data_IF_881684695089
#
_entry.id   IF_881684695089
#
_cell.length_a   1.000
_cell.length_b   1.000
_cell.length_c   1.000
_cell.angle_alpha   90.00
_cell.angle_beta   90.00
_cell.angle_gamma   90.00
#
_symmetry.space_group_name_H-M   'P 1'
#
loop_
_entity.id
_entity.type
_entity.pdbx_description
1 polymer ?
#
# COMPACT_ATOMS: atom_id res chain seq x y z
N UNK A 1 7.65 8.45 19.65
CA UNK A 1 8.15 9.27 18.16
C UNK A 1 7.09 8.87 17.29
N UNK A 2 6.80 9.08 16.71
CA UNK A 2 5.53 8.82 15.55
C UNK A 2 6.45 9.19 14.17
N UNK A 3 6.11 8.05 13.31
CA UNK A 3 6.82 8.16 11.58
C UNK A 3 5.68 8.46 10.92
N UNK A 4 5.75 9.90 10.25
CA UNK A 4 4.48 9.88 8.78
C UNK A 4 4.56 9.00 8.07
N UNK A 5 3.52 8.61 7.61
CA UNK A 5 3.43 7.21 6.42
C UNK A 5 2.28 7.98 5.63
N UNK A 6 2.38 7.32 4.31
CA UNK A 6 0.82 6.92 3.66
C UNK A 6 0.36 6.01 3.53
N UNK A 7 -0.83 5.36 3.37
CA UNK A 7 -1.66 4.47 3.36
C UNK A 7 -2.68 4.81 2.46
N UNK A 8 -3.16 3.80 2.14
CA UNK A 8 -4.21 3.66 0.79
C UNK A 8 -5.68 3.48 1.64
N UNK A 9 -6.41 4.27 1.93
CA UNK A 9 -7.87 4.44 2.50
C UNK A 9 -9.15 3.89 1.82
N UNK A 10 -9.80 3.19 1.96
CA UNK A 10 -10.63 2.76 1.23
C UNK A 10 -11.63 3.53 0.84
N UNK A 11 -12.07 3.72 -1.01
CA UNK A 11 -13.05 4.99 -1.07
C UNK A 11 -14.54 4.74 -0.12
N UNK A 12 -15.00 3.37 -0.37
CA UNK A 12 -16.63 2.82 -0.23
C UNK A 12 -16.52 1.96 1.43
N UNK A 13 -15.35 1.87 2.47
CA UNK A 13 -15.50 1.36 3.71
C UNK A 13 -15.05 2.14 4.75
N UNK A 14 -15.11 2.68 5.56
CA UNK A 14 -14.96 3.82 7.18
C UNK A 14 -13.75 3.21 7.19
N UNK A 15 -12.61 3.66 7.67
CA UNK A 15 -11.47 3.26 8.55
C UNK A 15 -10.92 1.66 8.06
N UNK A 16 -10.73 1.63 6.78
CA UNK A 16 -10.33 0.50 5.85
C UNK A 16 -9.51 0.98 4.98
N UNK A 17 -8.09 0.33 5.20
CA UNK A 17 -6.93 0.06 4.45
C UNK A 17 -6.35 -0.78 3.46
N UNK A 18 -6.06 -0.42 2.39
CA UNK A 18 -5.53 -1.59 1.51
C UNK A 18 -4.02 -2.24 2.18
N UNK A 19 -4.37 -3.45 2.61
CA UNK A 19 -3.60 -4.54 3.04
C UNK A 19 -2.22 -4.60 1.95
N UNK A 20 -1.24 -4.93 2.66
CA UNK A 20 0.31 -5.16 2.08
C UNK A 20 0.06 -6.30 0.98
N UNK A 21 -0.60 -7.22 1.37
CA UNK A 21 -0.88 -8.36 0.58
C UNK A 21 -2.02 -9.30 0.61
N UNK A 22 -2.34 -10.21 0.46
CA UNK A 22 -3.27 -10.77 0.83
C UNK A 22 -3.22 -11.54 2.23
N UNK A 23 -1.62 -12.35 2.17
CA UNK A 23 -1.31 -12.89 3.58
C UNK A 23 -1.91 -11.74 4.72
N UNK A 24 -1.05 -10.39 4.37
CA UNK A 24 -1.21 -9.49 5.40
C UNK A 24 -2.64 -9.37 5.62
N UNK A 25 -3.85 -9.15 5.05
CA UNK A 25 -5.19 -9.33 5.16
C UNK A 25 -6.06 -9.42 6.61
N UNK A 26 -6.86 -8.55 6.50
CA UNK A 26 -7.86 -9.00 7.65
C UNK A 26 -8.91 -10.21 6.97
N UNK A 27 -8.98 -11.17 7.13
CA UNK A 27 -9.71 -12.55 6.81
C UNK A 27 -11.70 -12.33 7.07
N UNK A 28 -11.60 -11.21 8.25
CA UNK A 28 -13.08 -10.71 8.33
C UNK A 28 -13.77 -10.02 7.28
N UNK A 29 -12.78 -8.89 6.85
CA UNK A 29 -13.03 -7.72 5.50
C UNK A 29 -13.30 -8.79 4.35
N UNK A 30 -14.17 -8.76 3.55
CA UNK A 30 -14.49 -9.49 2.14
C UNK A 30 -13.30 -9.06 0.97
N UNK A 31 -13.22 -7.48 0.82
CA UNK A 31 -11.76 -7.50 0.74
C UNK A 31 -10.05 -7.26 1.12
N UNK A 32 -10.03 -7.89 1.84
CA UNK A 32 -9.21 -8.18 2.93
C UNK A 32 -8.63 -6.71 3.65
N UNK A 33 -9.28 -5.49 3.00
CA UNK A 33 -9.06 -4.86 3.76
C UNK A 33 -8.55 -4.23 5.40
N UNK A 34 -7.37 -4.09 5.80
CA UNK A 34 -7.22 -3.96 7.28
C UNK A 34 -7.78 -2.77 7.87
N UNK A 35 -7.85 -2.94 9.34
CA UNK A 35 -8.19 -1.78 10.17
C UNK A 35 -7.26 -0.89 10.48
N UNK A 36 -7.69 0.78 11.30
CA UNK A 36 -6.39 1.22 11.76
C UNK A 36 -5.76 0.67 12.88
N UNK A 37 -6.00 -0.44 13.49
CA UNK A 37 -5.79 -0.65 14.76
C UNK A 37 -4.46 -2.09 14.12
N UNK A 38 -4.53 -2.58 13.05
CA UNK A 38 -3.70 -3.48 12.72
C UNK A 38 -2.88 -2.81 11.34
N UNK A 39 -2.83 -1.27 11.51
CA UNK A 39 -2.28 -0.64 10.71
C UNK A 39 -0.72 -1.42 9.79
N UNK A 40 -0.14 -1.54 10.48
CA UNK A 40 1.40 -1.87 10.31
C UNK A 40 1.30 -3.02 9.00
N UNK A 41 0.12 -3.56 8.79
CA UNK A 41 -0.24 -4.45 7.98
C UNK A 41 -1.03 -4.20 6.54
N UNK A 42 -0.80 -3.03 6.45
CA UNK A 42 -1.26 -1.95 5.65
C UNK A 42 -0.16 -1.91 4.45
N UNK A 43 -0.72 -1.85 3.06
CA UNK A 43 0.37 -0.84 1.70
C UNK A 43 0.98 0.49 2.41
N UNK A 44 1.86 0.55 2.69
CA UNK A 44 2.59 2.31 3.26
C UNK A 44 3.74 2.57 1.80
N UNK A 45 3.72 3.95 2.52
CA UNK A 45 5.07 4.48 1.72
C UNK A 45 5.41 5.49 2.90
N UNK A 46 7.06 5.31 2.92
CA UNK A 46 7.79 5.90 4.24
C UNK A 46 8.73 6.08 3.32
N UNK A 47 9.02 7.25 3.97
CA UNK A 47 10.83 7.58 3.23
C UNK A 47 11.89 6.95 4.57
N UNK A 48 13.04 6.70 3.42
CA UNK A 48 14.29 6.62 4.56
C UNK A 48 14.68 7.22 5.70
N UNK A 49 14.52 8.71 5.40
CA UNK A 49 14.88 9.59 5.98
C UNK A 49 13.83 9.81 7.46
N UNK A 50 12.22 9.37 7.50
CA UNK A 50 11.45 9.32 8.27
C UNK A 50 10.60 10.89 8.17
N UNK A 51 10.89 11.62 6.85
CA UNK A 51 9.85 13.04 7.01
C UNK A 51 9.09 12.43 5.89
N UNK A 52 7.99 13.28 5.63
CA UNK A 52 6.49 13.44 5.80
C UNK A 52 6.66 12.85 4.57
N UNK A 53 6.39 11.47 3.65
CA UNK A 53 5.92 11.48 2.30
C UNK A 53 4.93 12.25 1.84
N UNK A 54 4.49 12.25 0.07
CA UNK A 54 3.75 13.42 -0.21
C UNK A 54 3.74 12.69 -1.98
N UNK A 55 3.04 13.61 -2.34
CA UNK A 55 2.50 13.20 -3.79
C UNK A 55 3.39 12.32 -4.66
N UNK A 56 4.93 13.14 -4.47
CA UNK A 56 5.87 13.08 -5.23
C UNK A 56 6.56 11.11 -5.11
N UNK A 57 5.95 10.60 -4.12
CA UNK A 57 6.27 9.17 -3.30
C UNK A 57 5.25 8.63 -4.09
N UNK A 58 3.77 8.88 -3.92
CA UNK A 58 2.84 8.28 -5.22
C UNK A 58 3.12 7.93 -6.55
N UNK A 59 3.49 9.17 -6.98
CA UNK A 59 3.95 9.18 -7.88
C UNK A 59 5.21 7.96 -8.62
N UNK A 60 6.03 8.24 -8.00
CA UNK A 60 6.92 6.95 -8.02
C UNK A 60 6.70 5.93 -7.83
N UNK A 61 6.09 5.16 -7.12
CA UNK A 61 5.16 4.17 -7.24
C UNK A 61 4.47 3.17 -7.96
N UNK A 62 3.35 4.65 -8.45
CA UNK A 62 2.34 4.73 -9.78
C UNK A 62 3.43 4.43 -10.92
N UNK A 63 4.85 5.18 -11.18
CA UNK A 63 5.45 4.91 -12.20
C UNK A 63 6.59 3.30 -12.26
N UNK A 64 6.90 2.86 -11.01
CA UNK A 64 7.44 1.89 -10.89
C UNK A 64 6.44 0.78 -10.88
N UNK A 65 5.46 0.84 -10.57
CA UNK A 65 4.09 -0.31 -11.02
C UNK A 65 3.86 -0.44 -12.16
N UNK A 66 3.47 0.65 -13.23
CA UNK A 66 3.60 0.55 -14.76
C UNK A 66 4.76 0.32 -15.22
N UNK A 67 5.48 0.35 -14.95
CA UNK A 67 7.10 -0.08 -15.27
C UNK A 67 7.47 -1.49 -14.94
N UNK A 68 6.68 -1.77 -13.83
CA UNK A 68 6.39 -3.72 -13.71
C UNK A 68 5.97 -4.52 -14.68
N UNK A 69 4.49 -3.63 -14.49
CA UNK A 69 3.00 -3.90 -15.79
C UNK A 69 3.07 -4.11 -16.88
N UNK A 70 4.22 -3.36 -17.69
CA UNK A 70 5.01 -3.11 -18.91
C UNK A 70 5.68 -4.38 -19.00
N UNK A 71 6.66 -4.63 -17.94
CA UNK A 71 7.56 -5.60 -18.55
C UNK A 71 6.94 -6.94 -17.84
N UNK A 72 6.16 -7.49 -17.08
CA UNK A 72 5.12 -8.30 -17.14
C UNK A 72 4.04 -8.91 -18.49
N UNK A 73 3.70 -7.76 -19.14
CA UNK A 73 2.92 -7.78 -20.20
C UNK A 73 4.21 -8.40 -22.01
N UNK A 74 5.18 -7.75 -21.19
CA UNK A 74 6.32 -8.09 -22.54
C UNK A 74 6.53 -9.25 -22.44
N UNK A 75 6.95 -10.12 -21.54
CA UNK A 75 7.59 -11.75 -21.00
C UNK A 75 6.32 -12.61 -21.07
N UNK A 76 4.71 -11.98 -20.56
CA UNK A 76 3.88 -13.23 -20.42
C UNK A 76 2.71 -12.88 -21.19
N UNK A 77 2.41 -11.93 -22.06
CA UNK A 77 1.47 -11.20 -22.71
C UNK A 77 0.18 -11.09 -22.07
N UNK A 78 -0.83 -10.06 -22.93
CA UNK A 78 -2.07 -9.41 -22.23
C UNK A 78 -2.54 -9.87 -20.55
N UNK A 79 -2.50 -11.46 -21.28
CA UNK A 79 -3.01 -12.24 -19.76
C UNK A 79 -2.30 -12.43 -19.07
N UNK A 80 -1.14 -11.94 -18.16
CA UNK A 80 -0.21 -11.83 -17.39
C UNK A 80 -1.20 -11.67 -15.85
N UNK A 81 -0.61 -12.41 -15.30
CA UNK A 81 -1.56 -11.88 -13.63
C UNK A 81 -0.55 -10.46 -13.16
N UNK A 82 -1.36 -9.52 -12.87
CA UNK A 82 -0.52 -8.42 -12.44
C UNK A 82 -1.02 -7.82 -11.07
N UNK A 83 -0.65 -8.15 -9.84
CA UNK A 83 -0.90 -7.94 -8.46
C UNK A 83 -0.39 -6.62 -8.35
N UNK A 84 1.13 -6.14 -8.78
CA UNK A 84 1.36 -4.52 -8.18
C UNK A 84 0.87 -3.94 -9.75
N UNK A 85 -0.46 -3.35 -9.21
CA UNK A 85 -1.30 -2.46 -10.77
C UNK A 85 -1.36 -0.83 -9.71
N UNK A 86 -0.91 -0.07 -9.28
CA UNK A 86 -1.27 1.15 -8.56
C UNK A 86 -2.31 2.00 -8.77
N UNK A 87 -2.65 1.88 -9.96
CA UNK A 87 -3.64 2.69 -10.90
C UNK A 87 -5.24 2.01 -10.51
N UNK A 88 -4.68 0.87 -10.57
CA UNK A 88 -6.21 -0.42 -10.37
C UNK A 88 -6.16 -0.09 -8.37
N UNK A 89 -5.14 0.02 -8.08
CA UNK A 89 -5.67 0.92 -6.07
C UNK A 89 -6.02 2.14 -5.90
N UNK A 90 -5.48 3.64 -6.82
CA UNK A 90 -6.14 4.32 -6.58
C UNK A 90 -7.29 4.54 -7.40
N UNK A 91 -8.15 3.43 -7.88
CA UNK A 91 -9.61 3.88 -8.60
C UNK A 91 -10.22 3.20 -7.00
N UNK A 92 -9.72 2.48 -5.76
CA UNK A 92 -10.57 2.01 -5.17
C UNK A 92 -10.06 2.37 -3.43
N UNK A 93 -8.94 3.31 -3.49
CA UNK A 93 -8.65 3.89 -2.60
C UNK A 93 -8.14 4.86 -2.88
N UNK A 94 -7.71 5.66 -1.51
CA UNK A 94 -7.03 7.00 -1.70
C UNK A 94 -6.21 7.67 -0.72
N UNK A 95 -5.03 7.22 -1.30
CA UNK A 95 -3.34 8.02 -0.65
C UNK A 95 -3.76 8.93 0.61
N UNK A 96 -3.64 8.47 1.82
CA UNK A 96 -3.55 9.49 3.42
C UNK A 96 -2.78 9.33 3.68
N UNK A 97 -1.92 10.67 4.72
CA UNK A 97 -1.06 10.57 5.26
C UNK A 97 -1.60 10.27 6.70
N UNK A 98 -0.99 9.30 6.76
CA UNK A 98 -1.27 9.10 8.94
C UNK A 98 0.40 9.40 9.66
N UNK A 99 -0.42 9.20 10.87
CA UNK A 99 1.34 9.11 12.05
C UNK A 99 1.14 7.67 12.23
N UNK A 100 1.85 6.77 12.44
CA UNK A 100 2.12 5.74 13.11
C UNK A 100 3.22 5.54 14.79
N UNK A 101 3.12 4.45 15.08
CA UNK A 101 4.61 4.42 16.56
C UNK A 101 5.43 3.75 15.85
N UNK A 102 6.91 3.98 16.25
CA UNK A 102 7.74 3.43 16.02
C UNK A 102 7.68 1.66 16.08
N UNK A 103 6.43 0.97 16.91
CA UNK A 103 6.76 -0.42 17.31
C UNK A 103 5.81 -0.90 16.02
N UNK A 104 4.58 0.19 15.30
CA UNK A 104 4.03 -0.20 14.07
C UNK A 104 4.83 -0.13 12.90
N UNK A 105 6.44 0.57 12.86
CA UNK A 105 6.80 0.82 11.78
C UNK A 105 7.68 -0.60 11.76
N UNK A 106 8.34 -0.42 12.70
CA UNK A 106 9.16 -1.80 12.95
C UNK A 106 8.39 -3.43 12.10
N UNK A 107 7.29 -3.23 12.51
CA UNK A 107 6.70 -4.54 12.32
C UNK A 107 5.80 -4.72 10.70
N UNK A 108 5.63 -2.83 10.38
CA UNK A 108 4.89 -3.12 8.59
C UNK A 108 6.72 -3.58 7.85
N UNK A 109 7.87 -3.32 8.45
CA UNK A 109 8.71 -3.42 7.66
C UNK A 109 8.98 -4.99 7.58
N UNK A 110 8.93 -5.98 9.15
CA UNK A 110 8.87 -6.77 8.81
C UNK A 110 7.77 -7.86 7.33
N UNK A 111 6.97 -6.80 7.41
CA UNK A 111 5.95 -7.48 6.87
C UNK A 111 6.29 -7.23 5.08
N UNK A 112 7.18 -6.02 4.98
CA UNK A 112 7.46 -5.81 3.31
C UNK A 112 9.13 -5.94 2.88
N UNK A 113 8.90 -7.25 4.00
CA UNK A 113 10.62 -8.21 3.73
C UNK A 113 10.27 -9.41 2.86
#
# INVERSE_FOLDING_TARGET
>A
MTIPVIVFKSKSKEDRYLALSPDAGDWSDPDLDVSLEDIERARMIYRDDLTKPDETDVEDLRRISNGFKKAMRKSYGYDAPISFDVELWLKHYEPVNIEITAEQFEMAKEWDE
#
